data_IF_343239577900
#
_entry.id   IF_343239577900
#
_cell.length_a   1.000
_cell.length_b   1.000
_cell.length_c   1.000
_cell.angle_alpha   90.00
_cell.angle_beta   90.00
_cell.angle_gamma   90.00
#
_symmetry.space_group_name_H-M   'P 1'
#
loop_
_entity.id
_entity.type
_entity.pdbx_description
1 polymer ?
#
# COMPACT_ATOMS: atom_id res chain seq x y z
N UNK A 1 -33.32 -18.69 2.27
CA UNK A 1 -32.52 -18.22 1.42
C UNK A 1 -32.37 -16.70 2.48
N UNK A 2 -30.83 -15.79 2.04
CA UNK A 2 -30.73 -14.53 2.03
C UNK A 2 -31.07 -13.43 1.28
N UNK A 3 -31.42 -12.29 1.23
CA UNK A 3 -30.96 -11.35 0.58
C UNK A 3 -29.86 -10.90 0.00
N UNK A 4 -30.05 -11.05 -1.07
CA UNK A 4 -28.10 -10.94 -2.34
C UNK A 4 -28.48 -9.14 -3.08
N UNK A 5 -27.63 -8.50 -2.69
CA UNK A 5 -27.68 -7.54 -3.73
C UNK A 5 -27.27 -8.07 -5.26
N UNK A 6 -25.99 -8.72 -5.08
CA UNK A 6 -25.59 -9.34 -6.27
C UNK A 6 -25.50 -10.64 -6.36
N UNK A 7 -25.39 -11.67 -7.30
CA UNK A 7 -25.31 -13.49 -6.96
C UNK A 7 -25.45 -13.89 -8.46
N UNK A 8 -24.04 -15.10 -8.74
CA UNK A 8 -24.19 -15.93 -9.70
C UNK A 8 -23.44 -17.01 -9.20
N UNK A 9 -23.22 -18.22 -10.16
CA UNK A 9 -22.15 -19.03 -9.58
C UNK A 9 -20.71 -18.29 -9.36
N UNK A 10 -20.30 -18.99 -8.48
CA UNK A 10 -18.96 -18.13 -7.55
C UNK A 10 -18.87 -16.52 -7.31
N UNK A 11 -19.72 -16.28 -7.54
CA UNK A 11 -19.92 -14.40 -7.91
C UNK A 11 -21.39 -13.86 -6.40
N UNK A 12 -20.81 -12.89 -6.23
CA UNK A 12 -21.79 -12.22 -4.72
C UNK A 12 -21.46 -11.44 -3.79
N UNK A 13 -22.21 -10.76 -3.38
CA UNK A 13 -21.48 -9.63 -2.26
C UNK A 13 -22.42 -10.44 -0.83
N UNK A 14 -22.09 -11.08 0.09
CA UNK A 14 -22.89 -11.84 0.69
C UNK A 14 -21.90 -11.19 2.80
N UNK A 15 -23.08 -10.72 3.47
CA UNK A 15 -22.97 -9.76 4.62
C UNK A 15 -23.80 -11.13 5.33
N UNK A 16 -23.46 -12.23 5.97
CA UNK A 16 -24.07 -12.75 6.98
C UNK A 16 -24.39 -11.85 8.06
N UNK A 17 -26.15 -12.03 8.69
CA UNK A 17 -26.52 -11.38 9.66
C UNK A 17 -25.43 -11.94 11.16
N UNK A 18 -25.74 -10.75 12.14
CA UNK A 18 -25.34 -11.33 13.38
C UNK A 18 -26.43 -11.47 14.20
N UNK A 19 -26.32 -12.32 15.13
CA UNK A 19 -27.52 -12.98 16.10
C UNK A 19 -27.87 -11.64 16.61
N UNK A 20 -28.82 -11.66 16.93
CA UNK A 20 -30.12 -10.65 17.33
C UNK A 20 -30.56 -9.50 16.00
N UNK A 21 -30.23 -9.64 15.37
CA UNK A 21 -30.48 -8.67 14.00
C UNK A 21 -32.27 -9.06 13.73
N UNK A 22 -33.02 -8.28 13.03
CA UNK A 22 -34.10 -8.22 13.19
C UNK A 22 -34.36 -9.02 11.24
N UNK A 23 -35.19 -9.45 10.91
CA UNK A 23 -35.53 -10.04 9.51
C UNK A 23 -36.67 -10.30 9.36
N UNK A 24 -37.36 -9.90 8.37
CA UNK A 24 -38.80 -10.03 7.77
C UNK A 24 -38.63 -11.60 6.98
N UNK A 25 -39.51 -12.47 7.58
CA UNK A 25 -39.70 -13.94 6.25
C UNK A 25 -40.73 -13.46 5.73
N UNK A 26 -40.24 -13.97 4.80
CA UNK A 26 -41.28 -14.08 3.39
C UNK A 26 -41.35 -16.31 2.74
N UNK A 27 -42.21 -16.09 2.17
CA UNK A 27 -42.77 -17.59 1.79
C UNK A 27 -42.70 -17.73 0.24
N UNK A 28 -41.82 -18.72 -0.65
CA UNK A 28 -42.36 -18.78 -1.74
C UNK A 28 -43.49 -19.34 -2.18
N UNK A 29 -44.48 -18.30 -2.89
CA UNK A 29 -45.74 -18.88 -3.30
C UNK A 29 -46.71 -18.77 -2.32
N UNK A 30 -46.30 -18.21 -0.94
CA UNK A 30 -47.29 -18.38 -0.19
C UNK A 30 -47.19 -19.68 1.08
N UNK A 31 -46.15 -20.29 0.28
CA UNK A 31 -46.09 -21.98 0.97
C UNK A 31 -45.53 -21.93 2.34
N UNK A 32 -45.69 -21.82 3.35
CA UNK A 32 -45.24 -21.93 4.67
C UNK A 32 -43.85 -22.46 4.83
N UNK A 33 -43.78 -24.05 3.84
CA UNK A 33 -42.34 -24.67 3.93
C UNK A 33 -41.25 -24.18 3.41
N UNK A 34 -41.75 -23.58 2.46
CA UNK A 34 -40.31 -22.69 1.60
C UNK A 34 -39.83 -21.40 1.93
N UNK A 35 -39.45 -20.88 3.78
CA UNK A 35 -39.50 -19.73 4.08
C UNK A 35 -38.27 -19.10 3.35
N UNK A 36 -37.79 -17.65 3.29
CA UNK A 36 -36.83 -17.32 2.50
C UNK A 36 -36.38 -15.97 3.77
N UNK A 37 -35.81 -15.35 3.82
CA UNK A 37 -35.38 -14.11 4.87
C UNK A 37 -35.28 -12.93 3.13
N UNK A 38 -36.71 -11.64 3.44
CA UNK A 38 -36.81 -11.35 2.26
C UNK A 38 -35.73 -9.66 2.92
N UNK A 39 -35.84 -9.22 3.88
CA UNK A 39 -34.82 -8.40 4.48
C UNK A 39 -34.14 -8.27 5.74
N UNK A 40 -33.18 -7.46 6.25
CA UNK A 40 -32.36 -7.75 7.24
C UNK A 40 -32.42 -5.83 7.98
N UNK A 41 -32.73 -5.87 9.14
CA UNK A 41 -32.96 -4.52 9.88
C UNK A 41 -32.27 -4.51 11.06
N UNK A 42 -31.74 -2.96 11.66
CA UNK A 42 -31.38 -3.11 12.58
C UNK A 42 -32.60 -3.14 13.43
N UNK A 43 -32.21 -3.71 14.89
CA UNK A 43 -32.97 -3.87 16.14
C UNK A 43 -32.28 -4.32 17.02
N UNK A 44 -33.39 -4.71 18.59
CA UNK A 44 -32.37 -4.96 19.87
C UNK A 44 -31.61 -4.28 20.24
N UNK A 45 -31.37 -2.92 19.96
CA UNK A 45 -30.04 -2.32 20.61
C UNK A 45 -29.09 -2.08 19.31
N UNK A 46 -29.38 -2.62 18.22
CA UNK A 46 -28.49 -2.24 17.15
C UNK A 46 -28.80 -1.00 16.23
N UNK A 47 -27.76 -0.47 16.05
CA UNK A 47 -27.84 0.77 14.87
C UNK A 47 -27.27 0.71 14.13
N UNK A 48 -27.61 1.63 13.40
CA UNK A 48 -26.56 1.66 11.89
C UNK A 48 -25.39 2.45 11.43
N UNK A 49 -24.32 1.92 10.80
CA UNK A 49 -23.32 2.86 10.78
C UNK A 49 -23.45 4.46 10.75
N UNK A 50 -22.36 4.91 12.09
CA UNK A 50 -23.12 6.34 11.14
C UNK A 50 -22.70 6.61 9.99
N UNK A 51 -23.18 7.49 9.34
CA UNK A 51 -23.08 7.91 7.90
C UNK A 51 -23.47 9.52 7.76
N UNK A 52 -22.99 10.25 7.11
CA UNK A 52 -23.79 11.13 6.72
C UNK A 52 -24.81 11.22 5.43
N UNK A 53 -25.31 12.38 5.56
CA UNK A 53 -25.88 12.53 4.15
C UNK A 53 -25.20 12.53 2.59
N UNK A 54 -24.83 11.64 1.70
CA UNK A 54 -24.17 11.67 0.80
C UNK A 54 -23.10 10.78 0.92
N UNK A 55 -22.67 9.98 2.12
CA UNK A 55 -21.85 9.20 2.47
C UNK A 55 -22.59 7.49 2.08
N UNK A 56 -21.67 6.61 1.71
CA UNK A 56 -21.62 5.29 1.55
C UNK A 56 -20.31 4.65 2.50
N UNK A 57 -21.51 3.93 3.01
CA UNK A 57 -19.93 3.14 4.19
C UNK A 57 -20.72 1.73 4.15
N UNK A 58 -19.71 0.65 3.93
CA UNK A 58 -19.30 -0.46 4.35
C UNK A 58 -18.43 -0.53 5.64
N UNK A 59 -19.14 -1.35 7.17
CA UNK A 59 -18.88 -1.14 8.31
C UNK A 59 -18.98 -2.27 8.61
N UNK A 60 -17.75 -3.15 9.15
CA UNK A 60 -18.21 -4.43 9.84
C UNK A 60 -18.02 -4.06 10.99
N UNK A 61 -17.26 -3.83 11.77
CA UNK A 61 -17.42 -3.22 13.62
C UNK A 61 -16.98 -1.87 12.95
N UNK A 62 -16.75 -1.06 14.59
CA UNK A 62 -16.23 0.17 14.76
C UNK A 62 -14.39 -0.23 14.40
N UNK A 63 -13.83 0.84 13.35
CA UNK A 63 -12.62 1.23 13.01
C UNK A 63 -12.37 0.20 11.82
N UNK A 64 -13.16 -0.62 11.31
CA UNK A 64 -13.65 -1.58 9.90
C UNK A 64 -14.84 -1.41 9.11
N UNK A 65 -14.28 -0.54 8.24
CA UNK A 65 -15.14 0.06 7.08
C UNK A 65 -14.40 0.54 5.91
N UNK A 66 -14.66 0.49 4.75
CA UNK A 66 -14.79 1.12 3.49
C UNK A 66 -15.86 2.49 3.52
N UNK A 67 -15.56 4.07 3.23
CA UNK A 67 -16.27 4.88 3.26
C UNK A 67 -15.95 5.65 2.21
N UNK A 68 -16.77 5.90 1.34
CA UNK A 68 -16.58 7.13 0.27
C UNK A 68 -17.67 8.43 1.41
N UNK A 69 -16.68 9.28 1.60
CA UNK A 69 -16.81 10.35 2.51
C UNK A 69 -17.59 11.30 1.28
N UNK A 70 -17.89 12.49 2.43
CA UNK A 70 -18.60 14.04 1.55
C UNK A 70 -17.61 14.70 1.09
N UNK A 71 -16.33 14.17 1.02
CA UNK A 71 -15.46 15.13 0.13
C UNK A 71 -15.06 14.23 -0.99
N UNK A 72 -15.78 13.57 -1.52
CA UNK A 72 -16.06 11.73 -2.14
C UNK A 72 -14.29 11.16 -2.26
N UNK A 73 -13.39 11.06 -1.09
CA UNK A 73 -12.57 10.70 -0.63
C UNK A 73 -13.03 9.22 -0.45
N UNK A 74 -12.23 7.83 -1.04
CA UNK A 74 -12.67 6.36 -0.87
C UNK A 74 -11.06 6.40 0.34
N UNK A 75 -12.21 5.95 1.66
CA UNK A 75 -11.50 5.71 2.96
C UNK A 75 -11.65 3.92 3.20
N UNK A 76 -10.46 3.14 3.78
CA UNK A 76 -10.19 1.88 3.93
C UNK A 76 -9.78 2.74 5.57
N UNK A 77 -10.29 1.73 6.57
CA UNK A 77 -9.92 2.11 7.97
C UNK A 77 -10.02 0.63 8.64
N UNK A 78 -8.61 0.21 8.97
CA UNK A 78 -8.20 -1.21 9.57
C UNK A 78 -7.28 -1.11 10.74
N UNK A 79 -7.78 -2.01 12.06
CA UNK A 79 -6.72 -1.56 13.21
C UNK A 79 -5.57 -2.90 12.73
N UNK A 80 -6.15 -3.23 11.73
CA UNK A 80 -5.00 -4.69 11.64
C UNK A 80 -4.28 -4.37 9.98
N UNK A 81 -4.78 -5.36 8.92
CA UNK A 81 -4.62 -5.50 7.85
C UNK A 81 -5.08 -5.14 6.91
N UNK A 82 -4.36 -4.09 5.96
CA UNK A 82 -5.13 -3.87 4.30
C UNK A 82 -3.82 -4.70 3.30
N UNK A 83 -4.30 -5.61 3.04
CA UNK A 83 -3.33 -6.60 2.20
C UNK A 83 -4.48 -6.86 0.23
N UNK A 84 -3.57 -6.46 -0.62
CA UNK A 84 -3.94 -6.07 -1.76
C UNK A 84 -2.90 -6.64 -2.49
N UNK A 85 -3.58 -7.85 -3.74
CA UNK A 85 -2.41 -8.98 -4.73
C UNK A 85 -3.40 -8.60 -5.58
N UNK A 86 -2.08 -8.87 -6.62
CA UNK A 86 -2.56 -8.41 -8.07
C UNK A 86 -1.94 -9.73 -8.69
N UNK A 87 -2.56 -10.66 -9.53
CA UNK A 87 -1.74 -11.92 -10.86
C UNK A 87 -1.23 -11.41 -11.40
N UNK A 88 -0.98 -10.62 -11.94
CA UNK A 88 -0.42 -10.02 -13.24
C UNK A 88 0.16 -8.21 -12.71
N UNK A 89 -0.88 -6.92 -12.57
CA UNK A 89 -0.48 -5.45 -12.88
C UNK A 89 -1.22 -5.10 -11.41
N UNK A 90 -0.49 -4.63 -10.81
CA UNK A 90 -0.89 -3.45 -10.00
C UNK A 90 -0.18 -1.89 -9.96
N UNK A 91 -1.51 -1.07 -10.90
CA UNK A 91 -1.27 0.34 -10.63
C UNK A 91 -1.67 0.90 -9.75
N UNK A 92 -1.23 2.22 -9.29
CA UNK A 92 -1.34 3.43 -8.61
C UNK A 92 -0.45 4.85 -9.16
N UNK A 93 -1.91 5.47 -9.67
CA UNK A 93 -1.80 7.01 -10.53
C UNK A 93 -2.49 7.76 -9.75
N UNK A 94 -1.35 9.09 -8.99
CA UNK A 94 -2.37 9.68 -9.33
C UNK A 94 -2.11 11.02 -9.48
N UNK A 95 -2.89 11.93 -9.59
CA UNK A 95 -2.52 13.55 -10.15
C UNK A 95 -1.66 14.81 -9.76
N UNK A 96 -1.28 14.43 -8.69
CA UNK A 96 -0.74 15.50 -7.76
C UNK A 96 0.55 14.57 -7.04
N UNK A 97 0.06 13.81 -6.40
CA UNK A 97 0.94 12.88 -5.16
C UNK A 97 0.50 11.92 -4.48
N UNK A 98 1.36 11.28 -4.52
CA UNK A 98 1.34 9.46 -3.55
C UNK A 98 2.22 9.72 -2.51
N UNK A 99 2.11 9.21 -1.01
CA UNK A 99 2.73 9.04 0.07
C UNK A 99 2.34 7.94 0.54
N UNK A 100 3.44 7.32 1.31
CA UNK A 100 3.51 5.69 2.04
C UNK A 100 4.27 6.18 3.21
N UNK A 101 3.88 6.20 4.14
CA UNK A 101 3.92 6.03 5.75
C UNK A 101 4.32 5.44 6.34
N UNK A 102 5.51 4.56 7.11
CA UNK A 102 5.20 3.70 8.21
C UNK A 102 6.89 3.39 8.74
N UNK A 103 6.73 2.74 9.37
CA UNK A 103 7.87 2.44 10.50
C UNK A 103 8.51 2.13 9.38
N UNK A 104 8.14 0.59 8.69
CA UNK A 104 9.16 0.50 7.78
C UNK A 104 8.31 0.11 6.63
N UNK A 105 9.40 0.88 5.36
CA UNK A 105 8.42 0.61 3.95
C UNK A 105 9.81 -0.44 3.16
N UNK A 106 9.25 -1.25 2.58
CA UNK A 106 10.11 -2.48 1.58
C UNK A 106 9.58 -2.61 0.73
N UNK A 107 10.39 -2.47 -0.36
CA UNK A 107 10.03 -2.60 -1.82
C UNK A 107 10.82 -3.50 -2.14
N UNK A 108 10.64 -4.74 -2.97
CA UNK A 108 11.41 -5.50 -3.77
C UNK A 108 10.61 -5.49 -5.12
N UNK A 109 11.59 -5.86 -6.19
CA UNK A 109 11.85 -5.94 -7.62
C UNK A 109 12.59 -7.26 -7.96
N UNK A 110 11.68 -8.61 -8.31
CA UNK A 110 13.00 -9.55 -8.29
C UNK A 110 14.40 -9.02 -10.19
N UNK A 111 13.37 -8.22 -10.84
CA UNK A 111 14.39 -8.31 -11.98
C UNK A 111 14.55 -6.73 -11.74
N UNK A 112 14.00 -5.41 -11.13
CA UNK A 112 14.22 -3.86 -11.11
C UNK A 112 13.29 -3.35 -10.24
N UNK A 113 14.00 -2.43 -9.53
CA UNK A 113 13.14 -1.74 -9.21
C UNK A 113 13.46 -0.14 -9.44
N UNK A 114 12.78 0.78 -10.47
CA UNK A 114 12.92 2.20 -10.86
C UNK A 114 12.84 3.51 -10.30
N UNK A 115 13.44 4.23 -10.24
CA UNK A 115 12.44 5.18 -9.36
C UNK A 115 13.33 6.59 -10.46
N UNK A 116 12.49 7.14 -11.31
CA UNK A 116 12.63 8.53 -11.77
C UNK A 116 11.63 9.65 -11.38
N UNK A 117 12.28 10.44 -11.33
CA UNK A 117 12.30 11.93 -11.04
C UNK A 117 13.15 13.17 -11.31
N UNK A 118 12.91 14.00 -11.65
CA UNK A 118 13.92 15.40 -11.90
C UNK A 118 14.68 15.13 -10.44
N UNK A 119 14.01 15.22 -9.64
CA UNK A 119 14.51 15.11 -8.13
C UNK A 119 14.25 13.76 -7.21
N UNK A 120 15.39 13.21 -6.36
CA UNK A 120 15.07 11.75 -5.75
C UNK A 120 15.71 12.80 -4.31
N UNK A 121 15.35 12.70 -3.25
CA UNK A 121 15.86 12.96 -1.99
C UNK A 121 15.58 11.79 -1.60
N UNK A 122 16.87 11.81 -0.97
CA UNK A 122 16.90 10.67 0.18
C UNK A 122 17.66 11.15 1.39
N UNK A 123 17.31 10.85 2.11
CA UNK A 123 17.58 11.21 3.94
C UNK A 123 18.06 10.65 4.88
N UNK A 124 18.74 10.36 5.50
CA UNK A 124 19.18 9.47 6.28
C UNK A 124 20.24 8.53 5.64
N UNK A 125 21.15 7.12 6.47
CA UNK A 125 21.72 6.76 5.98
C UNK A 125 21.49 5.94 4.16
N UNK A 126 22.00 6.16 3.36
CA UNK A 126 21.88 4.90 2.45
C UNK A 126 23.20 4.21 2.59
N UNK A 127 22.47 2.62 2.05
CA UNK A 127 23.79 1.48 2.50
C UNK A 127 23.04 1.17 0.58
N UNK A 128 24.13 0.82 -0.38
CA UNK A 128 24.08 0.50 -1.59
C UNK A 128 24.72 -1.03 -1.50
N UNK A 129 24.08 -2.24 -1.97
CA UNK A 129 24.90 -3.64 -2.04
C UNK A 129 24.29 -4.12 -3.18
N UNK A 130 24.76 -5.70 -3.51
CA UNK A 130 24.34 -6.69 -4.20
C UNK A 130 23.39 -7.40 -4.18
N UNK A 131 22.30 -7.73 -4.96
CA UNK A 131 21.32 -9.00 -4.53
C UNK A 131 21.97 -9.71 -3.51
N UNK A 132 20.71 -9.93 -2.59
CA UNK A 132 21.14 -11.18 -1.50
C UNK A 132 22.29 -10.50 -0.24
N UNK A 133 22.61 -8.98 -0.93
CA UNK A 133 23.72 -9.18 0.69
C UNK A 133 25.19 -8.95 -0.09
N UNK A 134 25.46 -9.42 -1.26
CA UNK A 134 26.78 -9.60 -1.88
C UNK A 134 27.06 -8.65 -3.02
N UNK A 135 27.91 -8.29 -3.38
CA UNK A 135 28.66 -7.23 -4.27
C UNK A 135 27.78 -6.37 -5.22
N UNK A 136 28.16 -5.51 -4.82
CA UNK A 136 27.23 -4.89 -6.33
C UNK A 136 27.72 -3.61 -6.76
N UNK A 137 27.20 -2.90 -8.04
CA UNK A 137 28.01 -2.22 -8.55
C UNK A 137 27.18 -1.22 -8.41
N UNK A 138 27.81 0.37 -8.17
CA UNK A 138 27.06 1.62 -8.57
C UNK A 138 27.80 2.44 -9.08
N UNK A 139 27.20 3.03 -10.22
CA UNK A 139 27.27 3.53 -11.35
C UNK A 139 26.60 4.56 -11.13
N UNK A 140 27.88 5.98 -10.90
CA UNK A 140 26.63 7.16 -11.84
C UNK A 140 27.29 7.69 -12.70
N UNK A 141 26.41 8.74 -13.64
CA UNK A 141 26.54 9.03 -14.69
C UNK A 141 26.24 10.66 -14.23
N UNK A 142 27.03 11.37 -14.29
CA UNK A 142 27.43 13.13 -14.34
C UNK A 142 28.29 13.40 -12.85
N UNK A 143 27.60 14.21 -12.30
CA UNK A 143 29.01 15.09 -11.07
C UNK A 143 28.27 14.28 -9.56
N UNK A 144 29.63 14.44 -8.90
CA UNK A 144 29.51 13.68 -7.80
C UNK A 144 30.15 14.90 -6.77
N UNK A 145 29.13 15.38 -5.82
CA UNK A 145 29.91 16.58 -4.72
C UNK A 145 29.12 15.90 -3.66
N UNK A 146 30.34 15.56 -2.87
CA UNK A 146 30.43 15.16 -1.46
C UNK A 146 31.24 16.34 -0.34
N UNK A 147 30.01 16.53 0.01
CA UNK A 147 30.17 17.52 1.42
C UNK A 147 30.77 17.03 3.24
N UNK A 148 31.63 16.72 2.93
CA UNK A 148 32.09 15.51 4.11
C UNK A 148 33.69 14.80 3.78
N UNK A 149 33.33 13.51 4.24
CA UNK A 149 34.90 12.87 4.09
C UNK A 149 34.13 11.64 2.89
N UNK A 150 34.91 11.55 2.17
CA UNK A 150 34.86 10.07 1.26
C UNK A 150 36.13 8.79 1.88
N UNK A 151 35.76 8.15 2.46
CA UNK A 151 36.75 6.89 2.76
C UNK A 151 36.56 6.08 1.36
N UNK A 152 37.85 5.49 0.88
CA UNK A 152 37.81 3.83 -0.12
C UNK A 152 38.28 2.89 0.54
N UNK A 153 38.10 1.94 0.81
CA UNK A 153 38.34 0.66 1.41
C UNK A 153 39.02 0.08 -0.53
N UNK A 154 39.90 0.63 -0.67
CA UNK A 154 40.34 -0.37 -2.11
C UNK A 154 40.84 0.56 -3.17
N UNK A 155 41.07 0.24 -4.35
CA UNK A 155 41.64 1.19 -5.36
C UNK A 155 40.98 1.94 -5.85
N UNK A 156 41.61 3.28 -5.94
CA UNK A 156 41.07 4.79 -6.85
C UNK A 156 41.72 5.08 -8.12
N UNK A 157 40.85 4.31 -9.41
CA UNK A 157 41.16 5.17 -10.43
C UNK A 157 40.85 6.70 -10.97
N UNK A 158 41.55 7.22 -11.54
CA UNK A 158 41.28 8.63 -11.97
C UNK A 158 41.93 8.52 -13.68
N UNK A 159 40.73 8.54 -14.56
CA UNK A 159 41.48 9.09 -16.11
C UNK A 159 41.67 10.33 -16.44
N UNK A 160 41.22 11.15 -15.26
CA UNK A 160 41.47 12.80 -15.33
C UNK A 160 42.11 13.54 -14.54
N UNK A 161 42.32 14.89 -14.69
CA UNK A 161 43.11 15.46 -13.89
C UNK A 161 42.57 15.33 -11.88
N UNK A 162 43.02 15.06 -11.00
CA UNK A 162 42.87 15.25 -9.85
C UNK A 162 43.79 15.97 -9.16
N UNK A 163 43.08 17.49 -8.49
CA UNK A 163 43.35 18.00 -7.54
C UNK A 163 43.44 17.79 -5.92
N UNK A 164 43.80 18.02 -5.27
CA UNK A 164 44.14 17.82 -4.09
C UNK A 164 45.08 18.73 -3.23
N UNK A 165 43.83 19.70 -2.17
CA UNK A 165 44.95 20.54 -1.62
C UNK A 165 46.48 19.86 -0.78
N UNK A 166 46.25 18.57 -0.57
CA UNK A 166 47.47 18.30 0.40
C UNK A 166 47.61 16.67 0.28
N UNK A 167 48.11 16.45 0.05
CA UNK A 167 48.38 14.54 0.15
C UNK A 167 49.40 13.89 0.84
N UNK A 168 48.93 13.07 2.30
CA UNK A 168 49.95 12.65 3.12
C UNK A 168 50.13 11.35 2.81
N UNK A 169 51.16 11.15 2.53
CA UNK A 169 51.45 8.94 2.42
C UNK A 169 51.26 8.42 1.23
N UNK A 170 52.45 8.09 0.78
CA UNK A 170 52.33 7.55 -0.86
C UNK A 170 53.02 7.58 -1.61
N UNK A 171 54.13 6.89 -1.78
CA UNK A 171 55.54 6.93 -2.89
C UNK A 171 54.69 6.96 -4.15
N UNK A 172 55.00 8.10 -4.99
CA UNK A 172 54.93 8.28 -6.76
C UNK A 172 56.02 7.46 -6.80
N UNK A 173 55.72 6.21 -7.68
CA UNK A 173 56.31 5.73 -8.33
C UNK A 173 56.69 6.65 -9.69
N UNK A 174 57.85 6.55 -10.02
CA UNK A 174 58.37 7.65 -11.43
C UNK A 174 58.39 6.81 -12.58
#
# INVERSE_FOLDING_TARGET
>A
ALPVLWGGPDRGVVCPPVTGALCDLSYYDGDPNYPFISNIRWGGGMSAPKAALNEFVIQLENGVEIRIDQEKRVVTLTPQEVRTEAGKNWTVKAGQGATVEARTVIVKGAQSVTLEAPNIYQNGNVTTGGHGGGSGNSIQNGDLTINGNLKVNGNTTTTGTSHAGSRSGGSCPH
#
